data_IF_631425906021
#
_entry.id   IF_631425906021
#
_cell.length_a   1.000
_cell.length_b   1.000
_cell.length_c   1.000
_cell.angle_alpha   90.00
_cell.angle_beta   90.00
_cell.angle_gamma   90.00
#
_symmetry.space_group_name_H-M   'P 1'
#
loop_
_entity.id
_entity.type
_entity.pdbx_description
1 polymer ?
2 non-polymer ?
3 water ?
#
# COMPACT_ATOMS: atom_id res chain seq x y z
N UNK A 3 -25.41 32.66 -25.95
CA UNK A 3 -25.50 31.16 -25.93
C UNK A 3 -24.08 30.56 -25.80
N UNK A 4 -24.01 29.26 -25.51
CA UNK A 4 -22.83 28.55 -24.93
C UNK A 4 -21.91 28.08 -26.07
N UNK A 5 -20.89 28.87 -26.42
CA UNK A 5 -20.05 28.74 -27.65
C UNK A 5 -18.91 27.73 -27.49
N UNK A 6 -18.45 27.51 -26.26
CA UNK A 6 -17.19 26.77 -25.99
C UNK A 6 -17.44 25.60 -25.05
N UNK A 7 -16.67 24.51 -25.23
CA UNK A 7 -16.51 23.44 -24.24
C UNK A 7 -15.60 23.96 -23.13
N UNK A 8 -15.76 23.48 -21.89
CA UNK A 8 -14.71 23.61 -20.90
C UNK A 8 -13.49 22.81 -21.37
N UNK A 9 -12.29 23.23 -20.97
CA UNK A 9 -11.00 22.62 -21.40
C UNK A 9 -10.14 22.43 -20.17
N UNK A 10 -9.71 21.20 -19.90
CA UNK A 10 -8.74 20.92 -18.83
C UNK A 10 -7.42 21.55 -19.22
N UNK A 11 -6.60 21.91 -18.23
CA UNK A 11 -5.24 22.46 -18.43
C UNK A 11 -4.27 21.34 -18.80
N UNK A 12 -4.73 20.09 -18.75
CA UNK A 12 -3.92 18.88 -19.01
C UNK A 12 -4.88 17.75 -19.40
N UNK A 13 -4.67 17.04 -20.52
CA UNK A 13 -5.57 15.96 -20.92
C UNK A 13 -5.67 14.87 -19.85
N UNK A 14 -4.60 14.69 -19.09
CA UNK A 14 -4.42 13.59 -18.10
C UNK A 14 -3.56 14.05 -16.92
N UNK A 15 -3.86 13.53 -15.72
CA UNK A 15 -3.17 13.85 -14.46
C UNK A 15 -2.65 12.55 -13.81
N UNK A 16 -1.37 12.56 -13.45
CA UNK A 16 -0.65 11.55 -12.63
C UNK A 16 -0.52 12.12 -11.21
N UNK A 17 -0.42 11.29 -10.18
CA UNK A 17 -0.15 11.76 -8.80
C UNK A 17 0.32 10.61 -7.91
N UNK A 18 1.14 10.95 -6.92
CA UNK A 18 1.61 10.01 -5.89
C UNK A 18 0.98 10.38 -4.57
N UNK A 19 0.59 9.39 -3.77
CA UNK A 19 -0.07 9.60 -2.47
C UNK A 19 0.28 8.44 -1.53
N UNK A 20 0.92 8.72 -0.40
CA UNK A 20 1.37 7.68 0.55
C UNK A 20 0.15 7.21 1.33
N UNK A 21 -0.02 5.89 1.42
CA UNK A 21 -1.17 5.30 2.12
C UNK A 21 -1.22 5.86 3.54
N UNK A 22 -2.37 5.75 4.17
CA UNK A 22 -2.63 6.19 5.57
C UNK A 22 -2.52 7.72 5.69
N UNK A 23 -2.67 8.46 4.58
CA UNK A 23 -2.72 9.95 4.59
C UNK A 23 -3.84 10.38 5.51
N UNK A 24 -3.71 11.54 6.19
CA UNK A 24 -4.78 12.02 7.05
C UNK A 24 -5.98 12.46 6.23
N UNK A 25 -7.19 12.26 6.77
CA UNK A 25 -8.45 12.86 6.25
C UNK A 25 -8.23 14.36 6.11
N UNK A 26 -8.72 14.99 5.06
CA UNK A 26 -8.50 16.43 4.81
C UNK A 26 -7.29 16.71 3.93
N UNK A 27 -6.33 15.79 3.87
CA UNK A 27 -5.06 15.93 3.10
C UNK A 27 -5.33 16.17 1.61
N UNK A 28 -4.71 17.21 1.04
CA UNK A 28 -4.75 17.54 -0.42
C UNK A 28 -4.06 16.41 -1.20
N UNK A 29 -4.72 15.88 -2.23
CA UNK A 29 -4.15 14.83 -3.14
C UNK A 29 -3.71 15.49 -4.44
N UNK A 30 -4.63 16.17 -5.12
CA UNK A 30 -4.31 16.94 -6.36
C UNK A 30 -5.43 17.94 -6.64
N UNK A 31 -5.11 18.97 -7.42
CA UNK A 31 -6.02 20.05 -7.86
C UNK A 31 -6.13 19.94 -9.39
N UNK A 32 -7.35 19.82 -9.91
CA UNK A 32 -7.60 19.85 -11.38
C UNK A 32 -8.19 21.21 -11.75
N UNK A 33 -7.90 21.70 -12.95
CA UNK A 33 -8.44 22.98 -13.44
C UNK A 33 -8.85 22.80 -14.88
N UNK A 34 -10.01 23.33 -15.21
CA UNK A 34 -10.52 23.50 -16.58
C UNK A 34 -10.94 24.96 -16.76
N UNK A 35 -11.20 25.35 -18.00
CA UNK A 35 -11.31 26.77 -18.43
C UNK A 35 -12.36 26.87 -19.52
N UNK A 36 -13.14 27.93 -19.50
CA UNK A 36 -14.16 28.26 -20.52
C UNK A 36 -13.88 29.65 -21.11
N UNK A 37 -13.50 29.68 -22.39
CA UNK A 37 -13.29 30.92 -23.20
C UNK A 37 -14.51 31.85 -23.08
N UNK A 38 -15.67 31.28 -22.75
CA UNK A 38 -16.98 31.97 -22.61
C UNK A 38 -16.99 32.90 -21.39
N UNK A 39 -18.14 33.55 -21.18
CA UNK A 39 -18.42 34.50 -20.08
C UNK A 39 -19.67 34.02 -19.34
N UNK A 40 -19.87 34.48 -18.09
CA UNK A 40 -21.10 34.28 -17.29
C UNK A 40 -21.18 32.86 -16.74
N UNK A 41 -22.41 32.33 -16.63
CA UNK A 41 -22.71 30.93 -16.20
C UNK A 41 -22.20 29.93 -17.24
N UNK A 42 -22.19 30.35 -18.52
CA UNK A 42 -21.71 29.56 -19.67
C UNK A 42 -20.21 29.28 -19.52
N UNK A 43 -19.53 29.93 -18.56
CA UNK A 43 -18.10 29.74 -18.27
C UNK A 43 -17.85 29.39 -16.79
N UNK A 44 -18.89 28.97 -16.06
CA UNK A 44 -18.80 28.67 -14.61
C UNK A 44 -18.74 27.16 -14.42
N UNK A 45 -17.57 26.61 -14.09
CA UNK A 45 -17.28 25.15 -14.14
C UNK A 45 -17.60 24.50 -12.81
N UNK A 46 -18.35 23.40 -12.84
CA UNK A 46 -18.43 22.42 -11.73
C UNK A 46 -17.65 21.15 -12.09
N UNK A 47 -16.89 20.65 -11.14
CA UNK A 47 -16.16 19.36 -11.24
C UNK A 47 -16.95 18.30 -10.47
N UNK A 48 -17.02 17.11 -11.04
CA UNK A 48 -17.88 16.02 -10.54
C UNK A 48 -17.28 14.70 -11.04
N UNK A 49 -17.29 13.65 -10.21
CA UNK A 49 -16.94 12.28 -10.65
C UNK A 49 -17.94 11.28 -10.10
N UNK A 50 -19.22 11.46 -10.39
CA UNK A 50 -20.27 10.52 -9.96
C UNK A 50 -20.09 9.15 -10.62
N UNK A 51 -19.34 9.08 -11.73
CA UNK A 51 -19.13 7.87 -12.58
C UNK A 51 -17.90 7.10 -12.10
N UNK A 52 -17.17 7.65 -11.14
CA UNK A 52 -15.91 7.07 -10.63
C UNK A 52 -16.25 5.79 -9.88
N UNK A 53 -15.27 4.86 -9.74
CA UNK A 53 -15.47 3.62 -9.00
C UNK A 53 -15.78 3.87 -7.52
N UNK A 54 -16.63 3.01 -6.97
CA UNK A 54 -17.06 3.08 -5.57
C UNK A 54 -15.86 3.42 -4.70
N UNK A 55 -14.76 2.70 -4.86
CA UNK A 55 -13.52 2.84 -4.03
C UNK A 55 -13.05 4.29 -4.07
N UNK A 56 -12.88 4.81 -5.27
CA UNK A 56 -12.37 6.19 -5.45
C UNK A 56 -13.28 7.11 -4.64
N UNK A 57 -14.59 7.04 -4.86
CA UNK A 57 -15.61 7.92 -4.21
C UNK A 57 -15.56 7.71 -2.70
N UNK A 58 -15.31 6.50 -2.25
CA UNK A 58 -15.21 6.14 -0.83
C UNK A 58 -13.96 6.80 -0.26
N UNK A 59 -12.85 6.83 -0.98
CA UNK A 59 -11.56 7.29 -0.38
C UNK A 59 -11.32 8.79 -0.58
N UNK A 60 -11.83 9.39 -1.66
CA UNK A 60 -11.46 10.76 -2.11
C UNK A 60 -12.70 11.66 -2.17
N UNK A 61 -12.53 12.93 -1.83
CA UNK A 61 -13.55 13.98 -2.01
C UNK A 61 -13.06 14.97 -3.07
N UNK A 62 -13.88 15.24 -4.09
CA UNK A 62 -13.60 16.22 -5.18
C UNK A 62 -14.46 17.47 -4.96
N UNK A 63 -13.82 18.61 -4.64
CA UNK A 63 -14.53 19.90 -4.39
C UNK A 63 -15.18 20.32 -5.71
N UNK A 64 -16.51 20.49 -5.68
CA UNK A 64 -17.37 20.81 -6.85
C UNK A 64 -16.88 22.08 -7.53
N UNK A 65 -16.34 23.05 -6.77
CA UNK A 65 -16.07 24.43 -7.27
C UNK A 65 -14.58 24.61 -7.67
N UNK A 66 -13.64 24.05 -6.90
CA UNK A 66 -12.17 24.33 -6.99
C UNK A 66 -11.43 23.25 -7.79
N UNK A 67 -11.96 22.01 -7.82
CA UNK A 67 -11.28 20.89 -8.47
C UNK A 67 -10.24 20.25 -7.56
N UNK A 68 -10.31 20.57 -6.27
CA UNK A 68 -9.42 19.99 -5.24
C UNK A 68 -9.93 18.61 -4.86
N UNK A 69 -9.12 17.60 -5.12
CA UNK A 69 -9.28 16.23 -4.60
C UNK A 69 -8.50 16.11 -3.30
N UNK A 70 -9.21 15.81 -2.20
CA UNK A 70 -8.62 15.60 -0.86
C UNK A 70 -9.03 14.23 -0.31
N UNK A 71 -8.34 13.76 0.72
CA UNK A 71 -8.56 12.42 1.32
C UNK A 71 -9.78 12.49 2.24
N UNK A 72 -10.68 11.50 2.15
CA UNK A 72 -11.87 11.42 3.04
C UNK A 72 -12.00 10.00 3.64
N UNK A 73 -11.12 9.07 3.26
CA UNK A 73 -11.15 7.67 3.73
C UNK A 73 -9.76 7.05 3.89
N UNK A 74 -9.69 5.78 4.37
CA UNK A 74 -8.41 5.12 4.62
C UNK A 74 -7.82 4.49 3.36
N UNK A 75 -6.81 5.15 2.81
CA UNK A 75 -5.94 4.57 1.77
C UNK A 75 -5.09 3.45 2.40
N UNK A 76 -5.17 2.25 1.82
CA UNK A 76 -4.30 1.11 2.15
C UNK A 76 -3.67 0.63 0.84
N UNK A 77 -2.37 0.91 0.65
CA UNK A 77 -1.61 0.46 -0.54
C UNK A 77 -1.70 -1.05 -0.62
N UNK A 78 -1.80 -1.69 0.54
CA UNK A 78 -1.87 -3.16 0.65
C UNK A 78 -3.24 -3.62 0.16
N UNK A 79 -4.28 -2.80 0.32
CA UNK A 79 -5.65 -3.15 -0.12
C UNK A 79 -5.76 -2.87 -1.61
N UNK A 80 -5.34 -1.67 -2.03
CA UNK A 80 -5.43 -1.20 -3.45
C UNK A 80 -4.29 -0.23 -3.70
N UNK A 81 -3.49 -0.47 -4.73
CA UNK A 81 -2.16 0.19 -4.97
C UNK A 81 -2.26 1.30 -6.02
N UNK A 82 -3.35 1.34 -6.78
CA UNK A 82 -3.58 2.42 -7.77
C UNK A 82 -5.05 2.82 -7.76
N UNK A 83 -5.33 4.13 -7.75
CA UNK A 83 -6.69 4.71 -7.91
C UNK A 83 -6.74 5.44 -9.24
N UNK A 84 -7.42 4.86 -10.23
CA UNK A 84 -7.54 5.48 -11.56
C UNK A 84 -9.00 5.79 -11.84
N UNK A 85 -9.28 7.01 -12.30
CA UNK A 85 -10.67 7.50 -12.48
C UNK A 85 -10.67 8.72 -13.37
N UNK A 86 -11.82 9.34 -13.49
CA UNK A 86 -12.07 10.41 -14.46
C UNK A 86 -12.85 11.54 -13.80
N UNK A 87 -12.40 12.77 -14.01
CA UNK A 87 -13.10 14.00 -13.56
C UNK A 87 -13.86 14.62 -14.74
N UNK A 88 -15.16 14.81 -14.52
CA UNK A 88 -16.04 15.54 -15.47
C UNK A 88 -16.17 16.99 -15.02
N UNK A 89 -15.98 17.91 -15.98
CA UNK A 89 -16.12 19.37 -15.85
C UNK A 89 -17.17 19.87 -16.85
N UNK A 90 -18.33 20.32 -16.37
CA UNK A 90 -19.32 20.99 -17.25
C UNK A 90 -19.68 22.36 -16.68
N UNK A 91 -19.73 23.35 -17.59
CA UNK A 91 -20.25 24.72 -17.33
C UNK A 91 -21.77 24.67 -17.13
N UNK A 92 -22.37 25.84 -16.95
CA UNK A 92 -23.80 25.94 -16.58
C UNK A 92 -24.63 26.65 -17.67
N UNK A 93 -24.23 26.58 -18.94
CA UNK A 93 -25.19 26.72 -20.06
C UNK A 93 -26.41 25.84 -19.79
N UNK A 94 -27.59 26.22 -20.27
CA UNK A 94 -28.81 25.35 -20.23
C UNK A 94 -28.57 24.14 -21.12
N UNK A 95 -27.81 24.36 -22.20
CA UNK A 95 -27.04 23.34 -22.94
C UNK A 95 -25.65 23.31 -22.30
N UNK A 96 -25.44 22.47 -21.27
CA UNK A 96 -24.20 22.48 -20.53
C UNK A 96 -23.15 21.59 -21.20
N UNK A 97 -22.31 22.20 -22.06
CA UNK A 97 -21.12 21.57 -22.70
C UNK A 97 -20.19 21.05 -21.59
N UNK A 98 -19.75 19.80 -21.73
CA UNK A 98 -18.88 19.12 -20.73
C UNK A 98 -17.53 18.79 -21.36
N UNK A 99 -16.57 18.45 -20.51
CA UNK A 99 -15.21 17.95 -20.87
C UNK A 99 -14.69 17.06 -19.73
N UNK A 100 -13.80 16.13 -20.06
CA UNK A 100 -13.42 15.02 -19.15
C UNK A 100 -11.89 14.89 -19.08
N UNK A 101 -11.32 14.79 -17.88
CA UNK A 101 -9.86 14.50 -17.75
C UNK A 101 -9.69 13.23 -16.92
N UNK A 102 -8.81 12.34 -17.35
CA UNK A 102 -8.55 11.09 -16.60
C UNK A 102 -7.40 11.35 -15.64
N UNK A 103 -7.42 10.64 -14.53
CA UNK A 103 -6.59 10.89 -13.32
C UNK A 103 -6.13 9.54 -12.76
N UNK A 104 -4.83 9.43 -12.48
CA UNK A 104 -4.19 8.23 -11.87
C UNK A 104 -3.43 8.64 -10.59
N UNK A 105 -3.81 8.04 -9.46
CA UNK A 105 -3.11 8.19 -8.16
C UNK A 105 -2.44 6.87 -7.82
N UNK A 106 -1.11 6.81 -7.89
CA UNK A 106 -0.36 5.61 -7.44
C UNK A 106 -0.19 5.69 -5.92
N UNK A 107 -0.67 4.68 -5.20
CA UNK A 107 -0.60 4.64 -3.72
C UNK A 107 0.82 4.24 -3.33
N UNK A 108 1.53 5.15 -2.66
CA UNK A 108 2.88 4.92 -2.06
C UNK A 108 2.76 4.06 -0.81
N UNK A 109 3.69 3.10 -0.69
CA UNK A 109 3.80 2.15 0.44
C UNK A 109 4.27 2.89 1.69
N UNK A 110 3.72 2.51 2.83
CA UNK A 110 4.24 2.87 4.16
C UNK A 110 4.59 1.58 4.88
N UNK A 111 5.59 1.60 5.74
CA UNK A 111 5.93 0.45 6.59
C UNK A 111 4.87 0.32 7.68
N UNK A 112 3.67 -0.15 7.33
CA UNK A 112 2.50 -0.24 8.27
C UNK A 112 2.26 -1.70 8.64
N UNK A 113 3.17 -2.59 8.30
CA UNK A 113 2.97 -4.06 8.36
C UNK A 113 4.21 -4.73 8.98
N UNK A 114 4.03 -5.30 10.17
CA UNK A 114 5.06 -6.07 10.88
C UNK A 114 5.21 -7.44 10.21
N UNK A 115 6.45 -7.89 9.92
CA UNK A 115 6.66 -9.21 9.32
C UNK A 115 5.98 -10.28 10.16
N UNK A 116 5.43 -11.30 9.52
CA UNK A 116 4.75 -12.41 10.23
C UNK A 116 5.62 -13.64 10.04
N UNK A 117 5.73 -14.49 11.07
CA UNK A 117 6.58 -15.71 11.02
C UNK A 117 5.76 -16.89 11.49
N UNK A 118 5.48 -17.82 10.56
CA UNK A 118 4.73 -19.06 10.83
C UNK A 118 5.76 -20.19 10.97
N UNK A 119 5.51 -21.09 11.93
CA UNK A 119 6.44 -22.16 12.38
C UNK A 119 5.70 -23.49 12.44
N UNK A 120 6.28 -24.56 11.86
CA UNK A 120 5.82 -25.96 12.03
C UNK A 120 7.02 -26.88 12.28
N UNK A 121 6.88 -27.84 13.19
CA UNK A 121 7.98 -28.72 13.62
C UNK A 121 8.15 -29.87 12.67
N UNK A 122 9.22 -30.67 12.84
CA UNK A 122 9.48 -31.89 12.02
C UNK A 122 9.70 -33.12 12.91
N UNK A 123 9.77 -32.95 14.24
CA UNK A 123 9.92 -34.06 15.21
C UNK A 123 11.38 -34.37 15.49
N UNK A 137 21.68 -39.63 20.65
CA UNK A 137 22.18 -38.51 19.79
C UNK A 137 21.18 -38.18 18.68
N UNK A 138 21.12 -36.89 18.31
CA UNK A 138 20.45 -36.40 17.07
C UNK A 138 21.50 -35.70 16.21
N UNK A 139 21.52 -35.95 14.90
CA UNK A 139 22.59 -35.48 13.99
C UNK A 139 22.70 -33.97 14.10
N UNK A 140 23.89 -33.45 13.88
CA UNK A 140 24.13 -31.99 13.76
C UNK A 140 23.64 -31.55 12.38
N UNK A 141 23.12 -30.33 12.26
CA UNK A 141 22.64 -29.75 10.98
C UNK A 141 21.25 -30.31 10.60
N UNK A 142 20.61 -31.08 11.48
CA UNK A 142 19.28 -31.72 11.32
C UNK A 142 18.15 -30.69 11.35
N UNK A 143 17.35 -30.57 10.28
CA UNK A 143 16.14 -29.71 10.25
C UNK A 143 15.14 -30.17 11.31
N UNK A 144 14.61 -29.24 12.06
CA UNK A 144 13.75 -29.57 13.23
C UNK A 144 12.48 -28.71 13.17
N UNK A 145 12.50 -27.60 12.44
CA UNK A 145 11.26 -26.88 12.08
C UNK A 145 11.36 -26.19 10.73
N UNK A 146 10.18 -25.94 10.17
CA UNK A 146 9.92 -25.11 8.97
C UNK A 146 9.36 -23.76 9.40
N UNK A 147 10.10 -22.71 9.06
CA UNK A 147 9.79 -21.31 9.42
C UNK A 147 9.56 -20.57 8.11
N UNK A 148 8.43 -19.86 8.01
CA UNK A 148 8.02 -19.09 6.81
C UNK A 148 7.74 -17.64 7.22
N UNK A 149 8.23 -16.72 6.40
CA UNK A 149 8.26 -15.28 6.74
C UNK A 149 7.88 -14.49 5.50
N UNK A 150 7.16 -13.42 5.76
CA UNK A 150 6.30 -12.69 4.83
C UNK A 150 5.98 -11.36 5.48
N UNK A 151 6.06 -10.29 4.69
CA UNK A 151 5.71 -8.90 5.09
C UNK A 151 4.84 -8.35 3.95
N UNK A 152 3.66 -7.83 4.27
CA UNK A 152 2.63 -7.48 3.23
C UNK A 152 3.01 -6.18 2.53
N UNK A 153 4.00 -5.45 3.06
CA UNK A 153 4.49 -4.17 2.50
C UNK A 153 5.28 -4.46 1.22
N UNK A 154 5.90 -3.43 0.65
CA UNK A 154 6.58 -3.46 -0.65
C UNK A 154 8.04 -3.11 -0.45
N UNK A 155 8.92 -3.51 -1.38
CA UNK A 155 10.36 -3.22 -1.41
C UNK A 155 11.01 -3.35 -0.03
N UNK A 156 11.84 -2.37 0.33
CA UNK A 156 12.63 -2.34 1.59
C UNK A 156 11.70 -2.65 2.76
N UNK A 157 10.50 -2.10 2.76
CA UNK A 157 9.54 -2.21 3.89
C UNK A 157 9.12 -3.67 4.09
N UNK A 158 9.51 -4.54 3.17
CA UNK A 158 9.22 -6.00 3.21
C UNK A 158 10.51 -6.80 3.05
N UNK A 159 11.69 -6.17 3.10
CA UNK A 159 12.99 -6.86 3.12
C UNK A 159 13.25 -7.32 4.55
N UNK A 160 12.98 -8.57 4.87
CA UNK A 160 12.95 -9.06 6.27
C UNK A 160 14.26 -9.77 6.63
N UNK A 161 14.62 -9.72 7.91
CA UNK A 161 15.86 -10.29 8.50
C UNK A 161 15.45 -11.18 9.67
N UNK A 162 15.80 -12.45 9.63
CA UNK A 162 15.21 -13.48 10.51
C UNK A 162 16.34 -14.17 11.24
N UNK A 163 16.23 -14.29 12.56
CA UNK A 163 17.36 -14.84 13.37
C UNK A 163 16.81 -15.41 14.69
N UNK A 164 17.50 -16.44 15.17
CA UNK A 164 17.25 -17.05 16.50
C UNK A 164 17.84 -16.12 17.54
N UNK A 165 16.99 -15.58 18.40
CA UNK A 165 17.42 -14.81 19.59
C UNK A 165 17.97 -15.81 20.59
N UNK A 166 19.01 -15.41 21.32
CA UNK A 166 19.65 -16.22 22.37
C UNK A 166 20.98 -16.75 21.90
N UNK A 167 21.67 -17.47 22.77
CA UNK A 167 22.74 -18.41 22.34
C UNK A 167 22.18 -19.81 22.51
N UNK A 168 21.82 -20.43 21.40
CA UNK A 168 21.20 -21.79 21.38
C UNK A 168 21.72 -22.56 20.18
N UNK A 169 21.81 -23.90 20.28
CA UNK A 169 22.59 -24.70 19.33
C UNK A 169 21.81 -24.92 18.03
N UNK A 170 20.86 -24.01 17.74
CA UNK A 170 20.05 -23.97 16.49
C UNK A 170 20.31 -22.69 15.73
N UNK A 171 20.17 -22.77 14.41
CA UNK A 171 20.11 -21.60 13.52
C UNK A 171 19.23 -21.93 12.31
N UNK A 172 18.82 -20.86 11.61
CA UNK A 172 18.00 -20.89 10.38
C UNK A 172 18.94 -21.02 9.17
N UNK A 173 18.43 -21.65 8.12
CA UNK A 173 19.14 -21.83 6.82
C UNK A 173 18.08 -21.84 5.72
N UNK A 174 18.29 -21.09 4.65
CA UNK A 174 17.22 -20.82 3.66
C UNK A 174 17.01 -22.07 2.82
N UNK A 175 15.76 -22.42 2.51
CA UNK A 175 15.40 -23.20 1.30
C UNK A 175 15.61 -22.28 0.08
N UNK A 176 16.61 -22.56 -0.75
CA UNK A 176 17.32 -21.55 -1.59
C UNK A 176 16.34 -20.78 -2.50
N UNK A 177 16.40 -19.43 -2.45
CA UNK A 177 15.75 -18.45 -3.39
C UNK A 177 14.25 -18.72 -3.50
N UNK A 183 6.97 -14.72 0.24
CA UNK A 183 7.01 -15.79 1.29
C UNK A 183 8.35 -16.54 1.23
N UNK A 184 9.26 -16.21 2.16
CA UNK A 184 10.58 -16.86 2.33
C UNK A 184 10.44 -18.02 3.32
N UNK A 185 10.99 -19.19 2.97
CA UNK A 185 11.01 -20.40 3.83
C UNK A 185 12.44 -20.67 4.31
N UNK A 186 12.55 -21.26 5.51
CA UNK A 186 13.80 -21.57 6.23
C UNK A 186 13.67 -22.88 7.00
N UNK A 187 14.77 -23.64 7.05
CA UNK A 187 14.96 -24.75 8.01
C UNK A 187 15.58 -24.18 9.29
N UNK A 188 14.91 -24.44 10.40
CA UNK A 188 15.49 -24.27 11.73
C UNK A 188 16.18 -25.58 12.06
N UNK A 189 17.53 -25.59 12.09
CA UNK A 189 18.31 -26.86 12.19
C UNK A 189 19.30 -26.78 13.36
N UNK A 190 20.24 -27.74 13.42
CA UNK A 190 21.07 -28.06 14.61
C UNK A 190 22.49 -27.61 14.28
N UNK A 191 23.20 -27.12 15.31
CA UNK A 191 24.55 -26.47 15.24
C UNK A 191 25.60 -27.38 15.93
N UNK A 192 25.13 -28.31 16.76
CA UNK A 192 25.83 -29.50 17.32
C UNK A 192 24.77 -30.41 17.95
N UNK A 193 25.06 -31.70 18.20
CA UNK A 193 24.04 -32.61 18.69
C UNK A 193 23.94 -32.70 20.23
N UNK A 194 22.88 -33.32 20.77
CA UNK A 194 22.89 -33.99 22.11
C UNK A 194 21.72 -34.98 22.25
N UNK A 195 21.68 -35.69 23.39
CA UNK A 195 20.55 -36.50 23.91
C UNK A 195 19.40 -36.51 22.89
N UNK A 201 15.52 -30.41 26.87
CA UNK A 201 14.54 -29.83 25.90
C UNK A 201 14.46 -28.30 26.09
N UNK A 202 14.22 -27.61 24.98
CA UNK A 202 14.65 -26.23 24.67
C UNK A 202 13.46 -25.41 24.18
N UNK A 203 13.28 -24.18 24.71
CA UNK A 203 12.44 -23.11 24.09
C UNK A 203 13.32 -22.24 23.19
N UNK A 204 12.82 -21.87 22.01
CA UNK A 204 13.58 -21.22 20.91
C UNK A 204 12.73 -20.08 20.35
N UNK A 205 13.25 -18.86 20.43
CA UNK A 205 12.55 -17.63 20.01
C UNK A 205 13.15 -17.19 18.69
N UNK A 206 12.28 -17.05 17.69
CA UNK A 206 12.59 -16.54 16.32
C UNK A 206 12.22 -15.08 16.30
N UNK A 207 13.05 -14.28 15.64
CA UNK A 207 12.93 -12.81 15.57
C UNK A 207 13.03 -12.39 14.10
N UNK A 208 12.06 -11.56 13.68
CA UNK A 208 11.94 -11.01 12.31
C UNK A 208 11.88 -9.47 12.37
N UNK A 209 12.53 -8.76 11.40
CA UNK A 209 12.65 -7.25 11.37
C UNK A 209 12.72 -6.76 9.92
N UNK A 210 11.94 -5.74 9.53
CA UNK A 210 11.97 -5.09 8.18
C UNK A 210 13.30 -4.39 7.97
N UNK A 211 13.61 -4.05 6.72
CA UNK A 211 14.71 -3.16 6.30
C UNK A 211 14.11 -1.82 5.86
N UNK A 212 12.95 -1.47 6.41
CA UNK A 212 12.30 -0.16 6.23
C UNK A 212 12.42 0.69 7.48
N UNK A 213 12.22 2.00 7.35
CA UNK A 213 12.53 3.05 8.36
C UNK A 213 11.27 3.87 8.63
N UNK A 214 10.67 3.87 9.85
CA UNK A 214 11.03 2.95 10.92
C UNK A 214 10.72 1.51 10.61
N UNK A 215 11.62 0.57 10.97
CA UNK A 215 11.33 -0.85 10.91
C UNK A 215 10.36 -1.33 12.01
N UNK A 216 9.66 -2.41 11.71
CA UNK A 216 8.78 -3.18 12.64
C UNK A 216 9.33 -4.60 12.69
N UNK A 217 8.74 -5.40 13.54
CA UNK A 217 9.37 -6.56 14.19
C UNK A 217 8.29 -7.44 14.78
N UNK A 218 8.43 -8.74 14.63
CA UNK A 218 7.70 -9.73 15.45
C UNK A 218 8.66 -10.86 15.81
N UNK A 219 8.19 -11.68 16.75
CA UNK A 219 8.87 -12.87 17.29
C UNK A 219 7.88 -14.01 17.35
N UNK A 220 8.39 -15.24 17.34
CA UNK A 220 7.61 -16.47 17.64
C UNK A 220 8.50 -17.44 18.44
N UNK A 221 8.06 -17.77 19.65
CA UNK A 221 8.61 -18.81 20.55
C UNK A 221 8.40 -20.18 19.89
N UNK A 222 8.97 -21.25 20.44
CA UNK A 222 8.80 -22.65 19.93
C UNK A 222 9.53 -23.65 20.82
N UNK A 223 8.85 -24.73 21.23
CA UNK A 223 9.42 -25.80 22.10
C UNK A 223 9.66 -27.07 21.26
N UNK A 224 10.93 -27.45 21.11
CA UNK A 224 11.40 -28.54 20.20
C UNK A 224 10.64 -29.84 20.48
N UNK A 225 10.30 -30.61 19.44
CA UNK A 225 9.57 -31.91 19.58
C UNK A 225 10.03 -32.91 18.50
X LIG B 1 2.39 -0.67 3.35
X LIG C 1 6.97 -4.14 6.91
X LIG D 1 -1.28 -0.73 4.52
X LIG E 1 -18.87 27.25 -22.24
#
# INVERSE_FOLDING_TARGET
MDTNDNAPKFERPSYEAELSENSPIGHSVIQVKANDSDQGANAEIEYTFHQAPEVVRRLLRLDRNTGLITVQGPVDREDLSTLRFSVLAKDRGTNPKSARAQVVVTVKDMNDNAPTIEIRGIGLVTHQDGMANISEDVAEETAVALVQVSDRDEGENAAVTCVVAGDVPFQLRQASETGSDSKKKYFLQTTTPLDYEKVKDYTIEIVAVDSGNPPLSSTNSLKVQVVDVNDNALEHHHHHH
CA CA
CA CA
CA CA
CA CA
#
